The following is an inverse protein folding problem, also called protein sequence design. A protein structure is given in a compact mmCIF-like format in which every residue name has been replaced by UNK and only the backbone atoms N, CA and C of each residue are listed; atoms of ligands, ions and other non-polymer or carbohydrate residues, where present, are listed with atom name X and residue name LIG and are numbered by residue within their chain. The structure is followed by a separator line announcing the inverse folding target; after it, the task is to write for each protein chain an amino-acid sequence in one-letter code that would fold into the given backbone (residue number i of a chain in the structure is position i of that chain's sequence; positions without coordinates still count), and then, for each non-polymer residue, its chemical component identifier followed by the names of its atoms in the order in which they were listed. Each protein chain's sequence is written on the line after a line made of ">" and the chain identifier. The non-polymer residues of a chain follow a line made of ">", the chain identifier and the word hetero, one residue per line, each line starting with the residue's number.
data_IF_611677094733
#
_entry.id   IF_611677094733
#
_cell.length_a   1.000
_cell.length_b   1.000
_cell.length_c   1.000
_cell.angle_alpha   90.00
_cell.angle_beta   90.00
_cell.angle_gamma   90.00
#
_symmetry.space_group_name_H-M   'P 1'
#
loop_
_entity.id
_entity.type
_entity.pdbx_description
1 polymer ?
#
# COMPACT_ATOMS: atom_id res chain seq x y z
N UNK A 1 4.07 -2.65 -12.88
CA UNK A 1 3.76 -1.63 -13.84
C UNK A 1 4.02 -0.14 -13.60
N UNK A 2 3.91 0.66 -14.91
CA UNK A 2 3.87 2.05 -14.50
C UNK A 2 2.39 2.30 -14.93
N UNK A 3 1.71 3.00 -13.27
CA UNK A 3 0.98 3.48 -13.03
C UNK A 3 0.94 5.19 -13.88
N UNK A 4 -0.28 5.18 -14.72
CA UNK A 4 -0.93 6.50 -15.53
C UNK A 4 -0.92 7.20 -14.70
N UNK A 5 -1.64 7.28 -13.62
CA UNK A 5 -2.23 8.67 -12.27
C UNK A 5 -0.41 9.24 -11.90
N UNK A 6 0.32 8.33 -11.45
CA UNK A 6 1.30 8.96 -10.98
C UNK A 6 2.16 9.55 -11.52
N UNK A 7 2.44 8.97 -13.08
CA UNK A 7 3.28 9.69 -14.03
C UNK A 7 2.52 10.90 -14.32
N UNK A 8 1.22 11.10 -14.15
CA UNK A 8 0.50 12.35 -14.36
C UNK A 8 0.83 13.19 -13.49
N UNK A 9 0.72 13.07 -11.95
CA UNK A 9 1.18 13.61 -10.90
C UNK A 9 2.39 14.14 -10.45
N UNK A 10 3.51 13.51 -10.52
CA UNK A 10 4.78 13.32 -10.77
C UNK A 10 5.62 13.62 -12.06
N UNK A 11 4.79 13.59 -12.88
CA UNK A 11 5.73 14.42 -14.01
C UNK A 11 6.59 13.49 -14.67
N UNK A 12 7.19 12.36 -14.30
CA UNK A 12 8.48 11.69 -14.33
C UNK A 12 8.13 10.50 -14.35
N UNK A 13 8.24 9.75 -15.25
CA UNK A 13 8.20 7.92 -15.26
C UNK A 13 9.59 7.47 -15.12
N UNK A 14 11.03 8.05 -14.51
CA UNK A 14 11.89 7.32 -14.13
C UNK A 14 11.29 7.89 -12.60
N UNK A 15 11.28 8.58 -12.40
CA UNK A 15 11.04 9.24 -10.73
C UNK A 15 10.08 8.45 -10.32
N UNK A 16 8.73 7.95 -10.89
CA UNK A 16 7.71 7.43 -10.14
C UNK A 16 8.34 5.77 -10.24
N UNK A 17 9.21 5.18 -10.95
CA UNK A 17 9.86 3.90 -10.76
C UNK A 17 10.99 4.13 -9.50
N UNK A 18 11.57 4.39 -9.30
CA UNK A 18 12.23 5.26 -8.15
C UNK A 18 12.01 5.30 -6.99
N UNK A 19 10.73 5.51 -6.51
CA UNK A 19 9.69 6.18 -5.38
C UNK A 19 9.21 5.38 -5.62
N UNK A 20 8.89 4.39 -6.38
CA UNK A 20 7.95 2.82 -6.12
C UNK A 20 8.83 2.00 -5.43
N UNK A 21 10.32 2.09 -6.21
CA UNK A 21 11.69 0.94 -5.13
C UNK A 21 11.49 1.02 -4.16
N UNK A 22 11.48 2.67 -4.05
CA UNK A 22 12.47 2.86 -2.85
C UNK A 22 11.34 2.98 -1.69
N UNK A 23 10.27 2.93 -1.77
CA UNK A 23 9.11 3.25 -0.84
C UNK A 23 8.96 1.89 -0.28
N UNK A 24 8.79 1.36 -1.26
CA UNK A 24 7.80 -0.25 -0.86
C UNK A 24 8.93 -1.46 -0.15
N UNK A 25 10.56 -0.64 -0.19
CA UNK A 25 11.97 -1.61 -0.08
C UNK A 25 12.83 -0.66 0.61
N UNK A 26 12.45 0.12 1.84
CA UNK A 26 12.95 0.86 2.49
C UNK A 26 14.48 0.45 2.73
N UNK A 27 14.58 -1.06 3.41
CA UNK A 27 15.59 -1.82 4.25
C UNK A 27 16.21 -2.11 2.98
N UNK A 28 16.57 -1.93 1.35
CA UNK A 28 16.98 -1.83 0.15
C UNK A 28 17.83 -0.95 -0.07
N UNK A 29 19.25 -1.24 -0.78
CA UNK A 29 20.21 0.22 -1.22
C UNK A 29 20.49 -0.75 -2.34
N UNK A 30 20.38 0.37 -3.50
CA UNK A 30 20.56 -0.09 -4.55
C UNK A 30 21.99 1.20 -5.14
N UNK A 31 22.83 -0.01 -6.50
CA UNK A 31 23.80 1.43 -7.41
C UNK A 31 23.30 1.35 -8.41
N UNK A 32 23.55 2.55 -9.40
CA UNK A 32 22.78 3.29 -10.07
C UNK A 32 22.75 2.26 -11.39
N UNK A 33 23.52 1.28 -11.66
CA UNK A 33 23.87 -0.04 -12.32
C UNK A 33 22.34 -0.87 -12.46
N UNK A 34 22.65 -1.18 -10.83
CA UNK A 34 20.98 -2.14 -10.66
C UNK A 34 19.90 -1.82 -11.20
N UNK A 35 19.43 -0.68 -10.96
CA UNK A 35 18.71 0.36 -10.68
C UNK A 35 18.23 0.69 -12.34
N UNK A 36 19.62 0.77 -13.43
CA UNK A 36 18.97 0.32 -14.66
C UNK A 36 18.63 -0.53 -15.45
N UNK A 37 19.04 -1.44 -14.44
CA UNK A 37 18.36 -3.22 -15.23
C UNK A 37 17.12 -3.57 -14.88
N UNK A 38 16.84 -2.65 -13.11
CA UNK A 38 15.67 -3.01 -12.73
C UNK A 38 14.58 -2.25 -13.20
N UNK A 39 14.81 -0.97 -13.62
CA UNK A 39 13.44 -0.36 -13.40
C UNK A 39 13.36 -0.08 -15.74
N UNK A 40 14.16 -0.80 -16.55
CA UNK A 40 14.80 -0.60 -17.80
C UNK A 40 14.53 1.12 -18.09
N UNK A 41 15.28 2.19 -17.50
CA UNK A 41 15.20 3.02 -17.57
C UNK A 41 16.76 3.06 -18.07
N UNK A 42 17.16 4.58 -18.61
CA UNK A 42 18.40 5.12 -18.71
C UNK A 42 18.96 5.74 -17.92
N UNK A 43 20.41 5.25 -18.05
CA UNK A 43 21.67 5.87 -16.90
C UNK A 43 21.03 7.21 -16.22
N UNK A 44 21.35 8.22 -17.48
CA UNK A 44 20.67 9.66 -17.14
C UNK A 44 19.95 10.02 -16.33
N UNK A 45 18.47 9.33 -17.44
CA UNK A 45 17.72 9.57 -16.34
C UNK A 45 17.49 9.51 -14.77
N UNK A 46 18.05 8.29 -14.69
CA UNK A 46 18.27 7.74 -13.21
C UNK A 46 18.78 8.40 -12.65
N UNK A 47 20.89 8.65 -12.82
CA UNK A 47 21.13 9.88 -12.43
C UNK A 47 20.59 11.09 -11.91
N UNK A 48 19.36 11.97 -13.08
CA UNK A 48 19.21 13.26 -12.51
C UNK A 48 17.63 12.70 -11.51
N UNK A 49 17.11 12.01 -11.69
CA UNK A 49 16.02 11.51 -10.48
C UNK A 49 16.75 11.47 -9.53
N UNK A 50 17.29 10.80 -8.98
CA UNK A 50 18.20 10.27 -7.61
C UNK A 50 19.00 12.00 -7.47
N UNK A 51 19.50 12.74 -8.55
CA UNK A 51 19.90 14.01 -7.60
C UNK A 51 19.16 14.61 -7.43
N UNK A 52 18.07 14.71 -7.86
CA UNK A 52 16.36 15.32 -7.18
C UNK A 52 16.11 15.29 -6.01
N UNK A 53 15.83 13.46 -5.78
CA UNK A 53 15.36 12.72 -4.72
C UNK A 53 16.22 12.66 -3.33
N UNK A 54 17.61 13.19 -3.77
CA UNK A 54 19.13 13.57 -2.68
C UNK A 54 18.19 15.00 -2.54
N UNK A 55 18.54 16.26 -3.36
CA UNK A 55 18.35 17.41 -3.05
C UNK A 55 17.71 17.56 -2.00
N UNK A 56 16.33 16.96 -2.10
CA UNK A 56 14.89 17.31 -0.93
C UNK A 56 14.99 16.33 0.40
N UNK A 57 16.21 15.57 0.55
CA UNK A 57 16.48 14.84 1.60
C UNK A 57 15.64 13.39 1.48
N UNK A 58 15.19 13.06 0.86
CA UNK A 58 14.58 11.87 0.43
C UNK A 58 15.31 10.52 0.13
N UNK A 59 16.07 10.56 -0.53
CA UNK A 59 17.56 9.30 -0.82
C UNK A 59 18.70 10.18 0.07
N UNK A 60 19.62 9.34 0.28
CA UNK A 60 20.80 9.27 1.14
C UNK A 60 21.56 8.43 -0.25
N UNK A 61 22.87 8.84 -0.28
CA UNK A 61 23.60 7.86 -0.70
C UNK A 61 25.33 7.36 -0.04
N UNK A 62 25.81 6.19 0.07
CA UNK A 62 26.68 5.70 0.66
C UNK A 62 27.83 5.37 -0.17
N UNK A 63 29.40 6.02 0.31
CA UNK A 63 30.03 4.65 -0.98
C UNK A 63 30.55 2.89 0.27
N UNK A 64 30.56 2.50 -0.56
CA UNK A 64 30.74 0.94 -0.12
C UNK A 64 31.56 -0.07 -1.60
N UNK A 65 32.56 -0.68 -1.01
CA UNK A 65 33.24 -1.30 -2.15
C UNK A 65 33.70 -0.59 -3.40
N UNK A 66 34.00 0.41 -3.53
CA UNK A 66 34.07 1.19 -4.87
C UNK A 66 32.84 1.55 -5.33
N UNK A 67 31.70 1.26 -4.61
CA UNK A 67 30.53 1.54 -5.23
C UNK A 67 29.83 2.83 -4.51
N UNK A 68 28.62 3.35 -5.64
CA UNK A 68 28.10 4.43 -4.61
C UNK A 68 26.65 4.28 -4.45
N UNK A 69 25.98 3.63 -3.41
CA UNK A 69 24.49 2.92 -2.97
C UNK A 69 23.48 4.27 -2.93
N UNK A 70 22.75 4.17 -3.04
CA UNK A 70 21.21 4.76 -2.53
C UNK A 70 20.45 4.68 -1.86
N UNK A 71 19.48 4.51 -1.11
CA UNK A 71 19.01 4.09 -0.32
C UNK A 71 17.93 5.07 0.44
N UNK A 72 16.47 4.62 0.16
CA UNK A 72 15.82 5.96 1.42
C UNK A 72 15.82 5.88 2.50
N UNK A 73 15.35 7.86 2.60
CA UNK A 73 15.85 8.20 4.03
C UNK A 73 14.19 8.38 4.94
N UNK A 74 13.98 7.00 6.00
CA UNK A 74 12.50 6.63 6.60
C UNK A 74 12.27 7.93 7.43
N UNK A 75 13.40 8.68 8.11
CA UNK A 75 13.24 9.99 8.61
C UNK A 75 12.58 11.17 8.23
N UNK A 76 12.38 10.85 6.52
CA UNK A 76 12.12 12.20 5.98
C UNK A 76 10.51 12.46 6.24
N UNK A 77 10.22 13.97 6.38
CA UNK A 77 8.98 13.98 7.01
C UNK A 77 7.64 13.55 6.51
N UNK A 78 8.17 13.30 4.94
CA UNK A 78 6.77 13.09 3.98
C UNK A 78 6.80 11.36 3.83
N UNK A 79 8.07 10.66 4.16
CA UNK A 79 8.02 9.02 4.08
C UNK A 79 6.85 8.09 4.18
N UNK A 80 5.92 8.46 5.15
CA UNK A 80 4.55 7.76 5.52
C UNK A 80 3.95 8.14 4.54
N UNK A 81 3.55 8.90 3.81
CA UNK A 81 2.40 9.70 3.20
C UNK A 81 2.88 9.53 1.42
N UNK A 82 4.30 9.34 1.54
CA UNK A 82 4.06 8.87 -0.12
C UNK A 82 4.21 7.72 0.09
N UNK A 83 4.88 6.55 0.83
CA UNK A 83 4.87 4.98 1.00
C UNK A 83 3.46 5.04 1.08
N UNK A 84 2.35 5.52 1.63
CA UNK A 84 1.18 4.95 1.87
C UNK A 84 0.25 5.65 0.35
N UNK A 85 0.56 6.61 -0.39
CA UNK A 85 0.42 6.98 -1.73
C UNK A 85 0.92 5.60 -2.93
N UNK A 86 2.02 5.28 -2.99
CA UNK A 86 2.53 4.34 -3.53
C UNK A 86 2.03 2.82 -3.52
N UNK A 87 2.02 2.52 -1.98
CA UNK A 87 1.34 1.32 -1.95
C UNK A 87 -0.05 1.28 -2.22
N UNK A 88 -0.72 2.14 -2.02
CA UNK A 88 -2.18 2.04 -2.73
C UNK A 88 -2.29 1.91 -4.13
N UNK A 89 -1.68 2.03 -4.69
CA UNK A 89 -1.50 1.99 -6.40
C UNK A 89 -1.46 0.73 -6.41
N UNK A 90 -0.17 0.22 -6.09
CA UNK A 90 0.11 -1.41 -6.06
C UNK A 90 -0.99 -2.53 -5.54
N UNK A 91 -1.48 -2.20 -4.52
CA UNK A 91 -2.21 -3.09 -3.96
C UNK A 91 -3.84 -3.14 -4.48
N UNK A 92 -4.11 -2.38 -5.30
CA UNK A 92 -5.15 -2.08 -6.17
C UNK A 92 -5.23 -3.27 -7.12
N UNK A 93 -3.72 -2.96 -7.62
CA UNK A 93 -3.15 -4.16 -8.30
C UNK A 93 -3.24 -5.61 -8.25
N UNK A 94 -3.50 -6.17 -7.16
CA UNK A 94 -3.27 -7.38 -6.06
C UNK A 94 -3.81 -8.26 -7.19
N UNK A 95 -3.34 -9.25 -7.61
CA UNK A 95 -4.06 -10.67 -7.73
C UNK A 95 -4.94 -11.01 -6.97
N UNK A 96 -4.37 -11.24 -5.81
CA UNK A 96 -5.14 -11.32 -4.06
C UNK A 96 -6.08 -10.85 -4.08
N UNK A 97 -6.12 -10.00 -3.89
CA UNK A 97 -7.40 -8.65 -3.51
C UNK A 97 -8.17 -8.71 -4.94
N UNK A 98 -7.45 -8.55 -6.01
CA UNK A 98 -8.49 -8.52 -7.03
C UNK A 98 -9.48 -9.87 -7.35
N UNK A 99 -8.73 -11.13 -6.42
CA UNK A 99 -9.79 -12.02 -6.53
C UNK A 99 -10.53 -11.91 -5.58
N UNK A 100 -10.26 -11.61 -4.35
CA UNK A 100 -11.25 -11.30 -3.14
C UNK A 100 -12.54 -10.44 -3.30
N UNK A 101 -11.94 -9.48 -4.30
CA UNK A 101 -13.34 -8.17 -4.93
C UNK A 101 -14.46 -9.11 -5.83
N UNK A 102 -13.85 -10.31 -6.60
CA UNK A 102 -15.05 -11.21 -7.40
C UNK A 102 -16.22 -11.92 -6.52
N UNK A 103 -15.89 -12.29 -5.00
CA UNK A 103 -16.36 -13.66 -4.30
C UNK A 103 -18.14 -12.43 -3.83
N UNK A 104 -19.00 -13.06 -4.01
CA UNK A 104 -20.14 -12.38 -4.22
C UNK A 104 -20.75 -12.12 -2.97
N UNK A 105 -20.18 -12.64 -1.88
CA UNK A 105 -21.03 -12.65 -0.54
C UNK A 105 -19.70 -11.52 0.07
N UNK A 106 -19.15 -10.54 -0.61
CA UNK A 106 -18.44 -9.69 0.09
C UNK A 106 -18.49 -8.43 -0.27
N UNK A 107 -18.90 -7.42 0.83
CA UNK A 107 -19.45 -5.91 0.62
C UNK A 107 -18.64 -5.13 1.11
N UNK A 108 -17.52 -5.28 1.87
CA UNK A 108 -16.44 -4.09 2.13
C UNK A 108 -15.30 -5.17 2.26
N UNK A 109 -14.28 -4.26 1.75
CA UNK A 109 -12.67 -4.48 1.57
C UNK A 109 -11.97 -3.99 2.16
N UNK A 110 -11.03 -3.66 3.16
CA UNK A 110 -10.41 -2.90 3.42
C UNK A 110 -8.93 -2.94 3.97
N UNK A 111 -7.65 -2.65 3.51
CA UNK A 111 -6.79 -2.15 3.57
C UNK A 111 -6.02 -1.32 3.94
N UNK A 112 -5.05 -1.79 5.10
CA UNK A 112 -4.52 -0.82 6.20
C UNK A 112 -3.41 -1.50 6.46
N UNK A 113 -2.37 -1.20 7.45
CA UNK A 113 -1.34 -1.74 7.57
C UNK A 113 -0.47 -1.46 6.80
N UNK A 114 0.08 -3.09 7.19
CA UNK A 114 1.27 -3.81 6.19
C UNK A 114 0.74 -3.31 4.27
N UNK A 115 -0.60 -3.15 4.30
CA UNK A 115 -0.79 -2.93 2.59
C UNK A 115 -0.58 -1.25 2.32
N UNK A 116 -0.46 -0.28 3.40
CA UNK A 116 -0.58 0.68 3.22
C UNK A 116 0.67 1.30 4.31
N UNK A 117 1.61 0.51 4.51
CA UNK A 117 2.87 1.04 5.24
C UNK A 117 2.81 1.78 6.33
N UNK A 118 1.55 1.81 7.20
CA UNK A 118 1.17 2.63 8.48
C UNK A 118 1.41 1.39 9.36
N UNK A 119 1.41 1.81 10.69
CA UNK A 119 0.92 0.78 11.82
C UNK A 119 -0.31 0.49 12.03
N UNK A 120 -0.69 -0.37 12.00
CA UNK A 120 -2.36 -0.95 12.34
C UNK A 120 -2.43 -1.95 12.87
N UNK A 121 -3.49 -2.25 13.76
CA UNK A 121 -4.42 -3.25 14.25
C UNK A 121 -4.42 -4.61 13.39
N UNK A 122 -5.21 -4.05 12.22
CA UNK A 122 -5.23 -5.14 11.18
C UNK A 122 -4.67 -4.54 9.86
N UNK A 123 -4.13 -5.52 9.02
CA UNK A 123 -3.96 -5.05 7.19
C UNK A 123 -4.77 -5.57 6.74
N UNK A 124 -5.85 -6.10 7.07
CA UNK A 124 -7.13 -6.48 5.95
C UNK A 124 -8.40 -7.03 6.51
N UNK A 125 -9.06 -5.72 6.43
CA UNK A 125 -10.42 -6.32 7.31
C UNK A 125 -11.79 -6.30 5.75
N UNK A 126 -12.22 -7.60 6.21
CA UNK A 126 -13.16 -7.92 4.95
C UNK A 126 -14.88 -8.26 5.72
N UNK A 127 -15.42 -7.78 5.36
CA UNK A 127 -17.02 -7.98 5.58
C UNK A 127 -17.83 -8.65 4.89
N UNK A 128 -18.36 -10.06 5.19
CA UNK A 128 -19.05 -10.71 4.52
C UNK A 128 -19.03 -11.89 5.00
N UNK A 129 -19.16 -13.23 3.89
CA UNK A 129 -19.22 -14.55 4.52
C UNK A 129 -18.03 -15.22 3.30
N UNK A 130 -16.73 -15.35 4.13
CA UNK A 130 -15.81 -15.83 3.83
C UNK A 130 -15.38 -17.01 4.51
N UNK A 131 -14.98 -17.96 3.56
CA UNK A 131 -14.11 -19.33 5.03
C UNK A 131 -12.63 -18.68 4.84
N UNK A 132 -11.93 -18.89 6.44
CA UNK A 132 -11.27 -18.36 6.45
C UNK A 132 -9.20 -19.08 5.80
N UNK A 133 -9.63 -20.25 5.59
CA UNK A 133 -9.38 -21.25 4.71
C UNK A 133 -8.97 -20.52 3.19
N UNK A 134 -10.19 -20.02 2.84
CA UNK A 134 -10.40 -19.40 0.94
C UNK A 134 -9.10 -18.31 0.94
N UNK A 135 -9.46 -17.46 1.91
CA UNK A 135 -9.13 -15.90 2.61
C UNK A 135 -7.10 -16.24 2.72
N UNK A 136 -7.02 -17.32 3.68
CA UNK A 136 -5.82 -17.71 3.60
C UNK A 136 -4.61 -17.94 2.09
N UNK A 137 -5.57 -19.01 1.46
CA UNK A 137 -5.15 -19.44 0.56
C UNK A 137 -4.87 -18.13 -0.74
N UNK A 138 -5.68 -17.59 -0.85
CA UNK A 138 -5.94 -16.28 -1.58
C UNK A 138 -4.47 -15.61 -0.95
N UNK A 139 -3.89 -15.33 0.26
CA UNK A 139 -3.08 -14.71 0.81
C UNK A 139 -1.78 -15.09 0.38
N UNK A 140 -1.43 -16.46 0.74
CA UNK A 140 -0.50 -16.98 0.31
C UNK A 140 -0.04 -17.07 -0.92
N UNK A 141 -1.04 -16.73 -1.86
CA UNK A 141 -0.62 -16.67 -3.44
C UNK A 141 0.72 -15.75 -3.89
N UNK A 142 0.82 -14.57 -2.84
CA UNK A 142 1.42 -13.49 -3.03
C UNK A 142 2.24 -13.67 -1.65
N UNK A 143 3.51 -13.56 -2.12
CA UNK A 143 4.74 -14.19 -0.83
C UNK A 143 4.71 -12.84 0.11
N UNK A 144 4.43 -11.64 -0.23
CA UNK A 144 4.08 -9.97 0.48
C UNK A 144 3.20 -9.95 1.64
N UNK A 145 2.45 -11.32 1.08
CA UNK A 145 0.96 -11.12 1.91
C UNK A 145 1.01 -12.13 2.89
N UNK A 146 2.31 -13.31 3.20
CA UNK A 146 2.24 -14.08 4.03
C UNK A 146 1.50 -13.97 5.71
N UNK A 147 2.20 -12.82 5.82
CA UNK A 147 1.89 -12.34 7.29
C UNK A 147 1.11 -11.01 7.60
N UNK A 148 -0.02 -11.05 6.38
CA UNK A 148 -0.93 -10.22 6.97
C UNK A 148 -1.88 -10.83 8.12
N UNK A 149 -2.26 -9.41 9.21
CA UNK A 149 -3.39 -9.53 10.01
C UNK A 149 -4.58 -8.66 9.50
N UNK A 150 -5.36 -9.77 9.35
CA UNK A 150 -6.92 -9.82 8.84
C UNK A 150 -7.89 -9.96 10.25
N UNK A 151 -8.72 -9.53 9.59
CA UNK A 151 -10.02 -9.61 10.39
C UNK A 151 -11.31 -9.22 9.56
N UNK A 152 -12.21 -10.94 10.14
CA UNK A 152 -13.75 -11.36 8.98
C UNK A 152 -14.59 -10.78 9.92
N UNK A 153 -15.56 -10.07 9.75
CA UNK A 153 -17.09 -9.41 10.04
C UNK A 153 -17.96 -9.92 9.19
N UNK A 154 -19.15 -10.93 9.55
CA UNK A 154 -20.17 -10.79 9.29
C UNK A 154 -20.74 -9.53 9.13
N UNK A 155 -21.56 -9.49 8.43
CA UNK A 155 -22.42 -7.54 7.65
C UNK A 155 -22.99 -7.21 9.17
N UNK A 156 -23.81 -8.31 9.73
CA UNK A 156 -24.56 -7.90 10.82
C UNK A 156 -23.53 -7.57 11.74
N UNK A 157 -22.49 -8.46 11.77
CA UNK A 157 -21.55 -8.18 13.36
C UNK A 157 -20.86 -6.61 13.12
N UNK A 158 -20.60 -6.14 11.83
CA UNK A 158 -19.78 -5.48 11.32
C UNK A 158 -20.52 -3.67 11.66
N UNK A 159 -21.74 -4.19 11.20
CA UNK A 159 -23.11 -3.05 11.50
C UNK A 159 -22.90 -3.05 12.95
N UNK A 160 -23.25 -3.60 13.54
CA UNK A 160 -24.10 -3.81 14.85
C UNK A 160 -22.56 -3.01 15.93
N UNK A 161 -21.55 -3.54 15.27
CA UNK A 161 -20.79 -2.57 16.40
C UNK A 161 -20.39 -1.38 15.84
N UNK A 162 -20.35 -0.96 14.61
CA UNK A 162 -20.55 0.42 14.05
C UNK A 162 -21.57 0.95 14.87
N UNK A 163 -23.38 0.63 14.41
CA UNK A 163 -23.86 1.68 15.33
C UNK A 163 -23.50 1.46 17.27
N UNK A 164 -22.92 0.46 17.55
CA UNK A 164 -21.96 0.91 19.05
C UNK A 164 -21.06 1.89 19.10
N UNK A 165 -20.44 2.28 18.36
CA UNK A 165 -19.21 3.03 18.39
C UNK A 165 -18.31 2.70 18.53
N UNK A 166 -18.08 1.16 18.23
CA UNK A 166 -17.05 0.11 18.07
C UNK A 166 -15.39 0.70 18.26
N UNK A 167 -14.72 0.67 18.96
CA UNK A 167 -13.26 1.90 19.11
C UNK A 167 -12.34 1.60 17.66
N UNK A 168 -12.58 -0.04 17.55
CA UNK A 168 -11.75 -0.55 16.51
C UNK A 168 -12.24 -0.47 15.35
N UNK A 169 -13.47 -0.62 14.63
CA UNK A 169 -13.90 -0.09 13.41
C UNK A 169 -13.98 1.34 13.26
N UNK A 170 -14.36 2.64 14.18
CA UNK A 170 -14.04 3.80 14.05
C UNK A 170 -12.73 3.84 13.71
N UNK A 171 -11.72 3.47 14.54
CA UNK A 171 -10.04 3.79 14.31
C UNK A 171 -9.67 3.13 12.77
N UNK A 172 -10.33 2.03 11.94
CA UNK A 172 -9.69 1.81 10.94
C UNK A 172 -11.01 2.23 10.05
N UNK A 173 -11.96 2.79 9.78
CA UNK A 173 -13.16 3.33 8.85
C UNK A 173 -12.45 4.32 8.79
N UNK A 174 -12.06 5.21 9.97
CA UNK A 174 -12.04 6.51 9.75
C UNK A 174 -10.40 7.24 9.21
N UNK A 175 -9.04 6.43 9.63
CA UNK A 175 -8.20 6.58 9.11
C UNK A 175 -7.50 7.11 7.30
N UNK A 176 -7.48 8.17 7.23
CA UNK A 176 -7.43 8.60 5.82
C UNK A 176 -5.83 7.51 4.38
N UNK A 177 -5.45 7.28 5.92
CA UNK A 177 -4.30 6.00 5.18
C UNK A 177 -4.91 4.94 4.74
N UNK A 178 -5.69 4.49 5.28
CA UNK A 178 -6.77 2.91 4.49
C UNK A 178 -7.24 3.16 3.58
N UNK A 179 -7.17 2.41 2.73
CA UNK A 179 -7.82 2.30 1.56
C UNK A 179 -8.99 1.32 1.31
N UNK A 180 -10.23 1.66 0.94
CA UNK A 180 -11.58 0.95 1.00
C UNK A 180 -11.41 0.39 -0.78
N UNK A 181 -11.07 -0.89 -0.54
CA UNK A 181 -11.04 -1.39 -2.35
C UNK A 181 -12.12 -1.67 -2.97
N UNK A 182 -13.41 -2.21 -1.83
CA UNK A 182 -14.89 -2.68 -2.39
C UNK A 182 -15.35 -2.17 -1.15
N UNK A 183 -16.60 -1.34 -1.73
CA UNK A 183 -17.69 -0.91 -0.98
C UNK A 183 -19.06 -0.93 -1.42
N UNK A 184 -19.90 -2.35 -1.28
CA UNK A 184 -21.26 -2.19 -1.62
C UNK A 184 -22.34 -1.72 -0.98
N UNK A 185 -21.92 -1.51 0.81
CA UNK A 185 -22.50 -1.53 1.50
C UNK A 185 -22.71 0.19 2.14
N UNK A 186 -22.43 1.06 1.69
CA UNK A 186 -22.49 2.46 2.04
C UNK A 186 -23.17 3.14 2.29
N UNK A 187 -24.32 2.52 2.09
CA UNK A 187 -25.39 3.33 2.38
C UNK A 187 -25.73 3.04 4.16
N UNK A 188 -25.84 1.74 4.06
CA UNK A 188 -25.76 0.53 5.64
C UNK A 188 -24.86 1.49 6.59
N UNK A 189 -23.57 1.82 5.89
CA UNK A 189 -22.51 2.22 6.82
C UNK A 189 -23.28 3.51 7.20
N UNK A 190 -23.68 4.78 6.13
CA UNK A 190 -23.91 6.05 6.58
C UNK A 190 -25.35 6.01 7.87
N UNK A 191 -26.18 5.18 7.46
CA UNK A 191 -27.07 4.64 8.54
C UNK A 191 -26.84 4.31 9.42
N UNK A 192 -25.75 2.97 9.94
CA UNK A 192 -25.16 2.84 10.88
C UNK A 192 -24.64 4.44 11.98
N UNK A 193 -23.73 4.84 11.28
CA UNK A 193 -23.05 6.18 11.93
C UNK A 193 -23.92 7.03 12.02
N UNK A 194 -25.40 7.21 11.69
CA UNK A 194 -26.59 8.51 12.32
C UNK A 194 -25.72 9.79 11.64
N UNK A 195 -25.69 9.64 10.22
CA UNK A 195 -25.56 10.68 9.22
C UNK A 195 -26.74 10.53 7.53
#
# INVERSE_FOLDING_TARGET
>A
MSSTTLKALFSSQTRVKLLSTFLLHPEQEYFIRELTRLLGEQINSIRRELENLRRIGLVKARHRNRKKYYHVESEFPFFLELKSIFSKEIQAESPAIGSLKKLPNIQLILLAGSFTGTESKVDLLVVGTIKKEILEALLLQEPNLRHVKYSIFPEADFLYRLSLKDRFILEILNDPRHLIVLNTMQKEIEEAMGK
#
